data_IF_672488794847
#
_entry.id   IF_672488794847
#
_cell.length_a   1.000
_cell.length_b   1.000
_cell.length_c   1.000
_cell.angle_alpha   90.00
_cell.angle_beta   90.00
_cell.angle_gamma   90.00
#
_symmetry.space_group_name_H-M   'P 1'
#
loop_
_entity.id
_entity.type
_entity.pdbx_description
1 polymer ?
#
# COMPACT_ATOMS: atom_id res chain seq x y z
N UNK A 1 32.70 53.79 -42.53
CA UNK A 1 31.58 52.65 -42.72
C UNK A 1 31.59 52.00 -41.61
N UNK A 2 30.07 52.14 -40.72
CA UNK A 2 30.11 51.53 -39.26
C UNK A 2 29.77 50.44 -39.64
N UNK A 3 29.98 49.79 -39.60
CA UNK A 3 29.50 48.07 -39.49
C UNK A 3 28.87 48.23 -38.46
N UNK A 4 27.48 47.93 -37.84
CA UNK A 4 26.78 47.47 -36.91
C UNK A 4 26.43 46.13 -36.85
N UNK A 5 27.49 45.32 -36.03
CA UNK A 5 26.96 44.04 -35.57
C UNK A 5 25.78 44.13 -34.40
N UNK A 6 24.60 43.36 -34.87
CA UNK A 6 23.88 43.43 -33.71
C UNK A 6 24.05 42.16 -33.60
N UNK A 7 24.51 41.49 -32.16
CA UNK A 7 24.38 40.65 -31.54
C UNK A 7 22.97 39.93 -31.23
N UNK A 8 22.16 38.53 -31.95
CA UNK A 8 20.96 38.69 -31.50
C UNK A 8 21.54 37.60 -30.03
N UNK A 9 20.81 38.03 -29.10
CA UNK A 9 20.37 37.14 -28.23
C UNK A 9 19.49 36.24 -27.73
N UNK A 10 19.63 35.09 -28.33
CA UNK A 10 18.67 34.25 -28.25
C UNK A 10 18.65 33.49 -26.94
N UNK A 11 17.72 34.12 -26.16
CA UNK A 11 17.32 33.56 -24.76
C UNK A 11 16.38 32.21 -25.11
N UNK A 12 17.41 31.29 -24.32
CA UNK A 12 16.63 30.10 -24.58
C UNK A 12 16.13 29.91 -23.40
N UNK A 13 14.50 30.10 -23.82
CA UNK A 13 13.90 29.83 -22.33
C UNK A 13 13.44 27.95 -22.39
N UNK A 14 14.58 27.58 -21.38
CA UNK A 14 14.66 26.35 -21.01
C UNK A 14 13.02 26.11 -20.25
N UNK A 15 12.23 25.52 -20.91
CA UNK A 15 11.16 25.21 -20.45
C UNK A 15 11.73 24.00 -19.80
N UNK A 16 11.61 23.80 -17.95
CA UNK A 16 11.63 22.58 -17.45
C UNK A 16 10.29 22.19 -17.50
N UNK A 17 10.39 20.85 -18.69
CA UNK A 17 9.00 20.22 -17.78
C UNK A 17 8.28 19.87 -16.14
N UNK A 18 7.56 20.72 -15.78
CA UNK A 18 7.11 20.11 -14.37
C UNK A 18 6.99 18.51 -14.67
N UNK A 19 7.21 17.60 -14.32
CA UNK A 19 7.03 16.45 -13.56
C UNK A 19 5.76 16.29 -12.21
N UNK A 20 4.67 16.31 -13.03
CA UNK A 20 3.77 16.30 -11.87
C UNK A 20 3.78 14.94 -11.58
N UNK A 21 4.17 14.44 -10.49
CA UNK A 21 4.62 13.29 -9.55
C UNK A 21 2.90 13.14 -8.63
N UNK A 22 2.55 12.32 -9.83
CA UNK A 22 1.13 12.12 -9.21
C UNK A 22 1.36 10.86 -7.76
N UNK A 23 2.10 11.29 -7.19
CA UNK A 23 2.56 10.43 -6.38
C UNK A 23 2.06 10.19 -4.74
N UNK A 24 0.50 11.13 -4.46
CA UNK A 24 -0.63 11.57 -3.98
C UNK A 24 -2.01 10.60 -3.81
N UNK A 25 -2.40 10.29 -5.25
CA UNK A 25 -3.40 9.64 -5.55
C UNK A 25 -3.33 8.28 -5.12
N UNK A 26 -2.59 7.69 -4.60
CA UNK A 26 -2.78 6.21 -4.02
C UNK A 26 -2.06 5.48 -2.43
N UNK A 27 -3.27 4.67 -1.77
CA UNK A 27 -2.95 4.36 -0.85
C UNK A 27 -1.49 3.28 -0.87
N UNK A 28 -0.38 3.85 -0.05
CA UNK A 28 0.73 3.15 0.05
C UNK A 28 0.08 2.18 1.17
N UNK A 29 0.78 0.68 1.58
CA UNK A 29 1.32 0.11 2.76
C UNK A 29 2.28 0.41 2.96
N UNK A 30 2.21 1.35 4.19
CA UNK A 30 3.38 1.37 5.26
C UNK A 30 4.10 0.63 6.22
N UNK A 31 3.32 -0.38 6.83
CA UNK A 31 3.43 -0.72 8.07
C UNK A 31 2.55 -1.85 7.78
N UNK A 32 3.03 -3.25 8.03
CA UNK A 32 2.13 -4.50 8.07
C UNK A 32 2.67 -5.60 9.36
N UNK A 33 1.77 -5.83 9.94
CA UNK A 33 2.05 -7.12 11.06
C UNK A 33 1.25 -8.44 10.87
N UNK A 34 1.87 -9.66 10.87
CA UNK A 34 3.60 -9.42 10.65
C UNK A 34 4.03 -9.23 9.62
N UNK A 35 5.32 -8.47 9.60
CA UNK A 35 6.13 -7.40 7.89
C UNK A 35 6.24 -8.70 6.99
N UNK A 36 6.09 -8.63 5.78
CA UNK A 36 6.58 -9.16 4.69
C UNK A 36 7.92 -10.01 5.12
N UNK A 37 7.66 -11.39 4.81
CA UNK A 37 9.20 -12.20 5.01
C UNK A 37 9.24 -12.85 6.13
N UNK A 38 8.67 -12.43 7.53
CA UNK A 38 8.77 -12.56 8.57
C UNK A 38 8.24 -13.72 8.85
N UNK A 39 9.23 -14.03 9.96
CA UNK A 39 8.64 -15.66 10.48
C UNK A 39 8.49 -15.52 12.02
N UNK A 40 7.36 -15.87 12.50
CA UNK A 40 7.23 -15.31 13.86
C UNK A 40 6.18 -16.63 14.41
N UNK A 41 5.93 -16.25 15.48
CA UNK A 41 4.87 -17.15 16.38
C UNK A 41 3.25 -16.59 15.73
N UNK A 42 2.79 -17.53 15.62
CA UNK A 42 0.88 -17.46 15.17
C UNK A 42 0.79 -16.23 15.85
N UNK A 43 0.32 -15.12 15.07
CA UNK A 43 0.15 -14.00 15.10
C UNK A 43 -1.62 -13.46 16.23
N UNK A 44 -1.61 -12.89 17.20
CA UNK A 44 -3.02 -13.15 17.71
C UNK A 44 -3.45 -11.23 17.05
N UNK A 45 -3.11 -10.64 15.95
CA UNK A 45 -3.63 -10.11 15.66
C UNK A 45 -2.85 -9.38 14.05
N UNK A 46 -3.56 -9.16 12.85
CA UNK A 46 -2.49 -8.89 11.68
C UNK A 46 -3.39 -7.50 11.64
N UNK A 47 -2.68 -6.94 10.98
CA UNK A 47 -2.73 -5.27 10.98
C UNK A 47 -1.90 -4.60 9.56
N UNK A 48 -2.88 -4.03 8.81
CA UNK A 48 -1.92 -3.52 7.81
C UNK A 48 -2.16 -1.74 7.80
N UNK A 49 -1.49 -1.14 7.78
CA UNK A 49 -1.30 1.01 8.23
C UNK A 49 -1.29 1.02 6.05
N UNK A 50 -1.81 2.26 6.30
CA UNK A 50 -1.68 2.57 4.96
C UNK A 50 -1.56 4.54 5.04
N UNK A 51 -1.01 5.12 4.14
CA UNK A 51 -0.74 6.44 4.12
C UNK A 51 -2.01 6.98 3.37
N UNK A 52 -2.91 6.41 3.49
CA UNK A 52 -4.33 7.31 3.02
C UNK A 52 -5.42 6.94 3.95
N UNK A 53 -6.45 7.68 4.34
CA UNK A 53 -8.10 7.00 4.43
C UNK A 53 -8.28 6.24 3.80
N UNK A 54 -8.88 5.33 4.00
CA UNK A 54 -9.35 3.83 3.71
C UNK A 54 -11.30 3.71 3.16
N UNK A 55 -11.74 3.56 2.44
CA UNK A 55 -13.68 3.07 2.87
C UNK A 55 -13.56 2.08 2.76
N UNK A 56 -14.08 1.83 3.96
CA UNK A 56 -13.70 0.82 5.27
C UNK A 56 -14.63 0.03 3.81
N UNK A 57 -16.13 0.17 3.38
CA UNK A 57 -17.09 -1.04 2.76
C UNK A 57 -15.86 -1.67 1.69
N UNK A 58 -14.95 -1.14 0.89
CA UNK A 58 -14.77 -1.32 0.02
C UNK A 58 -13.09 -2.20 0.29
N UNK A 59 -12.44 -1.79 1.28
CA UNK A 59 -10.89 -2.11 1.68
C UNK A 59 -11.51 -3.28 2.14
N UNK A 60 -10.38 -4.82 2.60
CA UNK A 60 -10.00 -5.50 2.83
C UNK A 60 -9.09 -6.46 2.67
N UNK A 61 -8.97 -7.40 3.50
CA UNK A 61 -7.83 -8.61 3.08
C UNK A 61 -8.02 -9.71 3.47
N UNK A 62 -7.47 -10.52 3.14
CA UNK A 62 -7.83 -12.00 3.24
C UNK A 62 -6.66 -13.13 3.60
N UNK A 63 -6.53 -13.90 4.54
CA UNK A 63 -5.61 -14.55 4.56
C UNK A 63 -5.56 -16.03 4.17
N UNK A 64 -4.56 -16.48 3.23
CA UNK A 64 -4.53 -17.69 2.37
C UNK A 64 -3.40 -18.41 2.94
N UNK A 65 -4.01 -19.84 3.50
CA UNK A 65 -2.86 -20.90 3.59
C UNK A 65 -1.59 -21.10 1.97
N UNK A 66 -0.78 -22.36 2.90
CA UNK A 66 -0.10 -22.43 1.30
C UNK A 66 -0.89 -23.31 0.32
N UNK A 67 -2.15 -24.57 0.93
CA UNK A 67 -2.55 -25.31 0.10
C UNK A 67 -4.07 -24.05 -0.52
N UNK A 68 -4.05 -22.76 -0.42
CA UNK A 68 -4.74 -21.64 -0.89
C UNK A 68 -6.24 -21.82 -0.63
N UNK A 69 -6.11 -22.65 0.85
CA UNK A 69 -7.60 -22.67 1.81
C UNK A 69 -7.69 -21.14 2.73
N UNK A 70 -8.60 -20.80 3.11
CA UNK A 70 -8.63 -19.23 3.40
C UNK A 70 -8.89 -19.35 5.00
N UNK A 71 -7.76 -18.34 5.61
CA UNK A 71 -8.14 -18.45 7.55
C UNK A 71 -9.33 -17.26 7.41
N UNK A 72 -10.00 -17.71 8.04
CA UNK A 72 -11.21 -17.20 8.79
C UNK A 72 -11.26 -16.04 9.91
N UNK A 73 -11.00 -14.70 9.01
CA UNK A 73 -10.61 -13.73 9.85
C UNK A 73 -12.01 -12.48 9.47
N UNK A 74 -12.08 -11.63 10.60
CA UNK A 74 -12.87 -10.66 10.60
C UNK A 74 -12.52 -9.22 10.43
N UNK A 75 -12.23 -8.38 9.35
CA UNK A 75 -11.24 -7.37 9.09
C UNK A 75 -11.97 -6.00 9.68
N UNK A 76 -11.50 -5.07 10.37
CA UNK A 76 -12.20 -3.97 10.83
C UNK A 76 -11.47 -2.63 10.34
N UNK A 77 -11.44 -1.66 10.37
CA UNK A 77 -10.66 -0.51 10.41
C UNK A 77 -10.92 0.28 11.53
N UNK A 78 -9.76 0.93 11.54
CA UNK A 78 -8.71 1.87 12.91
C UNK A 78 -8.21 2.81 12.42
N UNK A 79 -7.80 3.94 13.44
CA UNK A 79 -7.18 4.91 13.17
C UNK A 79 -7.75 5.31 12.04
N UNK A 80 -8.55 6.41 12.36
CA UNK A 80 -9.20 7.24 10.99
C UNK A 80 -9.15 6.51 9.81
N UNK A 81 -9.66 4.97 9.76
CA UNK A 81 -9.74 4.37 8.46
C UNK A 81 -8.59 4.52 7.88
N UNK A 82 -6.92 4.17 8.65
CA UNK A 82 -5.79 4.11 8.09
C UNK A 82 -5.50 2.42 7.87
N UNK A 83 -6.06 1.92 8.61
CA UNK A 83 -6.13 0.85 9.44
C UNK A 83 -6.88 -0.19 8.81
N UNK A 84 -6.14 -1.52 8.46
CA UNK A 84 -6.90 -2.47 8.50
C UNK A 84 -6.68 -3.61 9.45
N UNK A 85 -7.38 -4.34 10.27
CA UNK A 85 -7.02 -4.95 11.00
C UNK A 85 -7.75 -6.59 11.24
N UNK A 86 -7.33 -7.38 11.77
CA UNK A 86 -8.37 -8.56 11.86
C UNK A 86 -7.43 -9.50 12.89
N UNK A 87 -8.29 -10.02 14.07
CA UNK A 87 -7.81 -11.35 14.62
C UNK A 87 -8.49 -12.56 13.93
N UNK A 88 -7.54 -13.45 14.26
CA UNK A 88 -7.77 -14.87 13.79
C UNK A 88 -8.79 -15.59 15.19
N UNK A 89 -9.73 -15.84 14.24
CA UNK A 89 -10.61 -16.51 14.89
C UNK A 89 -10.04 -18.09 15.85
N UNK A 90 -9.25 -18.70 15.02
CA UNK A 90 -8.14 -19.70 15.90
C UNK A 90 -6.68 -19.48 15.82
N UNK A 91 -6.11 -19.57 16.67
CA UNK A 91 -4.52 -19.50 16.46
C UNK A 91 -3.78 -20.65 15.35
N UNK A 92 -2.92 -19.84 14.34
CA UNK A 92 -2.74 -20.16 13.20
C UNK A 92 -1.50 -21.29 13.27
N UNK A 93 -1.98 -22.28 12.51
CA UNK A 93 -0.79 -23.59 12.53
C UNK A 93 0.59 -22.81 11.62
N UNK A 94 1.48 -23.77 12.05
CA UNK A 94 2.23 -23.89 11.56
C UNK A 94 2.63 -23.76 9.97
N UNK A 95 3.63 -23.07 9.23
CA UNK A 95 3.34 -22.65 7.70
C UNK A 95 3.34 -21.37 7.08
N UNK A 96 3.46 -21.27 5.56
CA UNK A 96 3.23 -20.31 5.26
C UNK A 96 1.91 -19.77 5.08
N UNK A 97 1.64 -18.60 5.13
CA UNK A 97 0.64 -17.83 4.99
C UNK A 97 0.78 -16.72 3.64
N UNK A 98 0.02 -16.01 3.20
CA UNK A 98 -0.04 -14.90 2.23
C UNK A 98 -1.34 -14.05 2.71
N UNK A 99 -1.36 -12.54 2.75
CA UNK A 99 -2.30 -11.54 3.03
C UNK A 99 -2.46 -11.01 1.94
N UNK A 100 -4.01 -11.07 0.96
CA UNK A 100 -3.97 -10.31 -0.41
C UNK A 100 -5.03 -9.42 0.70
N UNK A 101 -4.53 -8.40 0.16
CA UNK A 101 -5.69 -6.92 0.40
C UNK A 101 -5.49 -6.13 -0.82
N UNK A 102 -6.75 -5.74 -0.46
CA UNK A 102 -7.15 -4.34 -0.99
C UNK A 102 -7.72 -3.32 -0.35
N UNK A 103 -7.21 -2.09 -0.93
CA UNK A 103 -7.37 -0.55 -0.47
C UNK A 103 -8.50 0.23 -1.17
N UNK A 104 -9.03 1.17 -0.96
CA UNK A 104 -10.14 1.80 -1.99
C UNK A 104 -9.58 3.25 -0.78
N UNK A 105 -9.55 4.23 -2.02
CA UNK A 105 -9.50 5.91 -1.03
C UNK A 105 -10.98 6.25 -1.25
N UNK A 106 -11.30 7.02 -0.33
CA UNK A 106 -12.25 8.02 -0.56
C UNK A 106 -12.63 8.69 -2.20
N UNK A 107 -11.20 8.76 -2.67
CA UNK A 107 -11.32 9.22 -4.29
C UNK A 107 -11.76 8.26 -5.19
N UNK A 108 -11.66 7.10 -4.72
CA UNK A 108 -12.22 5.63 -5.99
C UNK A 108 -10.54 5.14 -6.03
N UNK A 109 -9.78 5.47 -5.66
CA UNK A 109 -8.33 4.86 -5.99
C UNK A 109 -8.24 3.16 -5.80
N UNK A 110 -8.24 2.23 -6.19
CA UNK A 110 -7.92 0.79 -5.68
C UNK A 110 -6.78 0.37 -5.80
N UNK A 111 -6.01 -0.12 -4.94
CA UNK A 111 -5.10 -0.48 -4.89
C UNK A 111 -4.57 -2.13 -4.83
N UNK A 112 -3.93 -2.66 -4.52
CA UNK A 112 -3.56 -4.32 -4.03
C UNK A 112 -2.37 -4.47 -3.78
N UNK A 113 -2.11 -5.62 -3.18
CA UNK A 113 -1.14 -6.14 -3.07
C UNK A 113 -0.97 -7.31 -2.02
N UNK A 114 0.15 -7.68 -1.26
CA UNK A 114 0.39 -9.14 -1.02
C UNK A 114 1.50 -8.74 -0.36
N UNK A 115 1.20 -9.74 1.46
CA UNK A 115 2.10 -9.87 2.60
C UNK A 115 2.38 -11.10 2.64
N UNK A 116 3.60 -11.92 2.49
CA UNK A 116 3.94 -13.10 3.19
C UNK A 116 4.48 -13.14 4.54
N UNK A 117 4.32 -14.28 5.44
CA UNK A 117 4.98 -14.47 6.55
C UNK A 117 4.64 -16.07 6.59
N UNK A 118 5.22 -16.59 7.85
CA UNK A 118 5.34 -17.76 8.21
C UNK A 118 5.61 -18.01 9.66
N UNK A 119 4.35 -18.81 10.13
CA UNK A 119 4.34 -18.98 11.55
C UNK A 119 4.94 -20.36 11.87
N UNK A 120 6.12 -20.36 12.60
CA UNK A 120 6.69 -21.63 13.12
C UNK A 120 5.98 -22.15 14.35
#
# INVERSE_FOLDING_TARGET
>A
MKTFVRTLIAAALLITPLSATDAFAHAHLLKSMPADGAVTASPQMIMLTFSEKLTAKMSNFDVVKADGSKVDVQVMTADGAKVLHAMPAKPLAPGAYKINWVAVTDDGHRMTGTVNFTVK
#
